data_IF_418450901018
#
_entry.id   IF_418450901018
#
_cell.length_a   1.000
_cell.length_b   1.000
_cell.length_c   1.000
_cell.angle_alpha   90.00
_cell.angle_beta   90.00
_cell.angle_gamma   90.00
#
_symmetry.space_group_name_H-M   'P 1'
#
loop_
_entity.id
_entity.type
_entity.pdbx_description
1 polymer ?
#
# COMPACT_ATOMS: atom_id res chain seq x y z
N UNK A 1 2.35 30.88 89.05
CA UNK A 1 1.05 29.60 89.62
C UNK A 1 1.73 29.61 91.35
N UNK A 2 2.84 28.66 91.47
CA UNK A 2 3.53 28.95 93.03
C UNK A 2 3.57 29.97 93.75
N UNK A 3 3.45 31.08 93.29
CA UNK A 3 3.37 32.45 94.95
C UNK A 3 1.95 32.94 94.95
N UNK A 4 1.32 32.76 93.78
CA UNK A 4 0.02 33.87 93.75
C UNK A 4 -0.59 32.78 94.95
N UNK A 5 -0.74 31.22 94.33
CA UNK A 5 -1.26 30.32 95.51
C UNK A 5 -0.63 30.55 96.96
N UNK A 6 0.51 30.56 97.00
CA UNK A 6 1.16 30.91 98.62
C UNK A 6 0.55 32.65 98.73
N UNK A 7 0.46 33.34 98.14
CA UNK A 7 0.16 34.16 98.48
C UNK A 7 -1.84 34.38 98.76
N UNK A 8 -2.61 33.77 97.99
CA UNK A 8 -3.73 33.36 98.20
C UNK A 8 -3.71 32.28 99.82
N UNK A 9 -2.88 31.52 100.01
CA UNK A 9 -2.86 30.88 101.19
C UNK A 9 -2.67 31.65 102.49
N UNK A 10 -1.47 32.71 102.46
CA UNK A 10 -1.41 33.64 103.46
C UNK A 10 -2.01 34.78 103.81
N UNK A 11 -2.63 35.06 102.84
CA UNK A 11 -3.89 35.78 103.04
C UNK A 11 -5.20 35.76 103.72
N UNK A 12 -5.41 34.04 103.83
CA UNK A 12 -6.41 33.26 104.38
C UNK A 12 -5.99 33.52 105.76
N UNK A 13 -4.89 33.37 106.36
CA UNK A 13 -4.67 33.08 107.81
C UNK A 13 -4.27 34.83 108.09
N UNK A 14 -4.00 35.66 107.32
CA UNK A 14 -3.99 37.01 107.80
C UNK A 14 -5.00 37.95 108.22
N UNK A 15 -5.72 38.12 109.17
CA UNK A 15 -6.91 39.39 109.86
C UNK A 15 -6.63 40.46 109.05
N UNK A 16 -5.56 40.55 108.60
CA UNK A 16 -5.16 41.86 108.10
C UNK A 16 -5.55 42.23 106.10
N UNK A 17 -5.30 41.01 106.11
CA UNK A 17 -5.31 40.76 104.38
C UNK A 17 -6.57 39.94 103.55
N UNK A 18 -7.33 39.55 104.82
CA UNK A 18 -8.71 38.75 104.98
C UNK A 18 -9.10 39.76 103.74
N UNK A 19 -9.42 40.95 103.63
CA UNK A 19 -10.20 41.59 102.46
C UNK A 19 -9.71 41.44 101.69
N UNK A 20 -8.56 40.90 100.51
CA UNK A 20 -8.21 40.68 99.29
C UNK A 20 -7.93 39.39 99.35
N UNK A 21 -8.48 38.28 100.17
CA UNK A 21 -8.51 36.65 99.80
C UNK A 21 -9.35 36.22 98.32
N UNK A 22 -10.36 37.02 98.21
CA UNK A 22 -11.43 36.66 97.33
C UNK A 22 -10.61 37.07 95.99
N UNK A 23 -10.17 38.45 95.88
CA UNK A 23 -9.23 38.75 94.45
C UNK A 23 -8.09 37.79 94.50
N UNK A 24 -7.02 37.31 95.41
CA UNK A 24 -6.36 36.39 95.09
C UNK A 24 -6.73 35.10 94.17
N UNK A 25 -8.09 34.50 95.10
CA UNK A 25 -8.37 33.14 94.39
C UNK A 25 -8.83 33.25 93.17
N UNK A 26 -9.37 34.58 92.58
CA UNK A 26 -9.96 34.53 91.78
C UNK A 26 -9.05 35.15 90.42
N UNK A 27 -8.06 35.29 90.70
CA UNK A 27 -6.69 35.58 89.95
C UNK A 27 -6.10 34.45 89.73
N UNK A 28 -5.79 33.52 91.11
CA UNK A 28 -5.26 32.13 90.99
C UNK A 28 -5.96 31.53 90.02
N UNK A 29 -7.66 31.38 90.00
CA UNK A 29 -8.18 30.50 89.11
C UNK A 29 -8.07 30.94 87.65
N UNK A 30 -7.93 32.31 87.67
CA UNK A 30 -8.14 32.77 85.96
C UNK A 30 -6.70 32.66 85.34
N UNK A 31 -5.76 32.73 86.51
CA UNK A 31 -4.46 32.73 85.60
C UNK A 31 -4.30 30.82 85.17
N UNK A 32 -5.05 29.54 86.13
CA UNK A 32 -5.03 28.29 85.63
C UNK A 32 -5.81 28.25 84.89
N UNK A 33 -7.02 28.99 84.66
CA UNK A 33 -8.13 28.69 82.90
C UNK A 33 -7.12 28.74 81.71
N UNK A 34 -6.27 30.42 82.15
CA UNK A 34 -5.80 30.71 81.03
C UNK A 34 -4.18 29.47 80.62
N UNK A 35 -3.65 28.86 81.85
CA UNK A 35 -2.77 27.50 81.50
C UNK A 35 -3.13 26.56 80.82
N UNK A 36 -4.19 26.35 81.40
CA UNK A 36 -5.25 25.11 80.12
C UNK A 36 -5.50 25.18 79.24
N UNK A 37 -5.95 26.36 78.99
CA UNK A 37 -6.21 26.83 77.45
C UNK A 37 -5.06 27.06 76.64
N UNK A 38 -3.54 27.75 77.23
CA UNK A 38 -2.68 27.62 76.17
C UNK A 38 -1.88 26.55 76.16
N UNK A 39 -2.32 25.61 77.20
CA UNK A 39 -1.85 23.88 76.87
C UNK A 39 -2.67 23.65 75.87
N UNK A 40 -4.14 23.88 75.93
CA UNK A 40 -4.70 23.19 75.00
C UNK A 40 -4.72 23.69 72.95
N UNK A 41 -4.12 25.09 73.63
CA UNK A 41 -3.48 25.75 71.95
C UNK A 41 -1.99 25.04 71.73
N UNK A 42 -1.34 24.88 72.56
CA UNK A 42 -0.04 24.45 72.38
C UNK A 42 0.10 22.65 71.45
N UNK A 43 -1.36 21.47 72.49
CA UNK A 43 -1.68 20.37 71.77
C UNK A 43 -2.02 20.23 71.14
N UNK A 44 -3.03 21.23 70.35
CA UNK A 44 -3.70 21.34 69.05
C UNK A 44 -2.74 21.71 67.75
N UNK A 45 -1.53 22.67 67.89
CA UNK A 45 -0.75 23.12 67.00
C UNK A 45 0.78 22.15 67.39
N UNK A 46 0.56 21.15 68.57
CA UNK A 46 1.73 19.86 67.68
C UNK A 46 1.05 19.01 66.73
N UNK A 47 -0.47 18.60 67.11
CA UNK A 47 -0.66 17.92 65.96
C UNK A 47 -0.84 18.62 64.73
N UNK A 48 -0.87 20.12 64.48
CA UNK A 48 -0.66 20.65 63.11
C UNK A 48 0.64 20.34 62.57
N UNK A 49 1.54 20.21 63.46
CA UNK A 49 3.36 19.69 63.19
C UNK A 49 3.56 18.38 62.08
N UNK A 50 2.14 17.66 63.14
CA UNK A 50 2.35 16.21 62.35
C UNK A 50 1.69 15.87 61.05
N UNK A 51 1.07 16.98 60.31
CA UNK A 51 0.32 17.38 59.30
C UNK A 51 1.27 17.97 58.49
N UNK A 52 2.01 18.73 58.71
CA UNK A 52 3.21 19.07 57.85
C UNK A 52 3.82 18.48 57.74
N UNK A 53 4.37 17.66 57.73
CA UNK A 53 5.04 16.20 57.65
C UNK A 53 4.74 15.51 56.87
N UNK A 54 3.32 15.16 56.45
CA UNK A 54 2.80 14.56 55.73
C UNK A 54 2.59 15.14 54.46
N UNK A 55 2.44 16.55 54.30
CA UNK A 55 2.01 17.65 53.21
C UNK A 55 3.38 17.59 52.97
N UNK A 56 4.46 17.67 53.18
CA UNK A 56 5.64 17.89 52.92
C UNK A 56 5.96 16.23 51.91
N UNK A 57 5.84 15.26 52.28
CA UNK A 57 6.28 14.00 52.04
C UNK A 57 5.00 14.13 50.44
N UNK A 58 3.57 14.40 50.56
CA UNK A 58 2.66 14.37 49.40
C UNK A 58 3.77 15.45 48.29
N UNK A 59 3.91 16.71 48.92
CA UNK A 59 4.72 17.58 47.82
C UNK A 59 5.86 16.81 47.05
N UNK A 60 6.92 16.22 47.78
CA UNK A 60 8.10 15.86 47.23
C UNK A 60 7.55 14.77 46.62
N UNK A 61 6.52 13.61 46.62
CA UNK A 61 5.95 12.67 45.85
C UNK A 61 5.25 13.22 44.56
N UNK A 62 4.67 14.11 44.76
CA UNK A 62 4.25 15.29 43.58
C UNK A 62 5.45 15.46 42.52
N UNK A 63 6.18 16.45 43.11
CA UNK A 63 7.67 16.83 42.35
C UNK A 63 8.30 15.69 41.83
N UNK A 64 8.62 14.82 42.49
CA UNK A 64 9.30 13.11 41.64
C UNK A 64 8.50 12.79 40.72
N UNK A 65 7.25 13.01 41.08
CA UNK A 65 6.14 12.41 39.30
C UNK A 65 6.72 13.06 38.69
N UNK A 66 6.46 14.51 38.42
CA UNK A 66 6.50 15.65 37.49
C UNK A 66 7.94 15.44 36.75
N UNK A 67 9.03 15.54 37.69
CA UNK A 67 10.02 15.12 37.13
C UNK A 67 10.04 14.10 36.56
N UNK A 68 9.50 12.66 36.21
CA UNK A 68 9.93 12.03 35.85
C UNK A 68 8.83 11.56 34.35
N UNK A 69 7.89 12.14 34.53
CA UNK A 69 6.38 12.29 33.73
C UNK A 69 6.80 13.13 32.68
N UNK A 70 8.01 14.74 32.71
CA UNK A 70 8.03 15.85 31.86
C UNK A 70 6.99 17.24 32.46
N UNK A 71 7.57 16.97 33.76
CA UNK A 71 7.64 18.25 34.64
C UNK A 71 6.41 19.15 34.75
N UNK A 72 5.27 18.70 34.41
CA UNK A 72 3.65 19.59 34.63
C UNK A 72 2.78 18.15 34.85
N UNK A 73 2.15 19.08 35.16
CA UNK A 73 0.65 18.83 35.94
C UNK A 73 0.13 17.84 34.39
N UNK A 74 -0.42 18.92 33.23
CA UNK A 74 -0.55 18.38 31.86
C UNK A 74 0.10 17.04 31.65
N UNK A 75 1.58 16.74 31.39
CA UNK A 75 2.44 16.08 31.23
C UNK A 75 2.12 14.71 31.86
N UNK A 76 1.84 14.59 33.59
CA UNK A 76 1.67 14.11 33.83
C UNK A 76 0.79 13.30 34.24
N UNK A 77 -0.71 13.79 33.48
CA UNK A 77 -1.97 13.70 32.91
C UNK A 77 -1.88 12.68 31.64
N UNK A 78 -1.29 13.16 31.02
CA UNK A 78 -0.70 12.46 29.44
C UNK A 78 -0.16 10.98 29.86
N UNK A 79 0.79 11.26 30.58
CA UNK A 79 1.84 9.74 30.33
C UNK A 79 0.41 8.80 31.50
N UNK A 80 -0.05 9.21 32.39
CA UNK A 80 -1.27 8.41 33.18
C UNK A 80 -2.24 8.05 32.17
N UNK A 81 -2.90 8.77 30.79
CA UNK A 81 -3.69 8.06 30.37
C UNK A 81 -2.83 7.47 29.37
N UNK A 82 -1.86 7.26 28.73
CA UNK A 82 -1.39 6.50 27.94
C UNK A 82 -0.69 5.35 28.64
N UNK A 83 -0.37 5.50 29.78
CA UNK A 83 0.22 3.91 30.42
C UNK A 83 -1.66 3.38 30.91
N UNK A 84 -2.45 3.73 31.21
CA UNK A 84 -3.77 3.15 31.34
C UNK A 84 -3.87 2.38 29.77
N UNK A 85 -3.81 3.11 29.31
CA UNK A 85 -4.31 2.68 27.35
C UNK A 85 -3.57 1.48 27.33
N UNK A 86 -2.01 1.25 27.62
CA UNK A 86 -1.20 0.19 27.37
C UNK A 86 -1.97 -0.92 28.21
N UNK A 87 -2.17 -0.61 29.52
CA UNK A 87 -2.73 -1.85 30.43
C UNK A 87 -3.76 -2.68 29.60
N UNK A 88 -4.94 -1.10 29.28
CA UNK A 88 -5.86 -1.72 28.80
C UNK A 88 -6.08 -2.54 27.90
N UNK A 89 -5.20 -2.39 26.39
CA UNK A 89 -4.26 -3.35 25.75
C UNK A 89 -4.12 -4.13 25.60
N UNK A 90 -3.17 -4.53 27.04
CA UNK A 90 -2.65 -5.71 27.35
C UNK A 90 -3.56 -6.89 27.96
N UNK A 91 -4.14 -5.78 28.82
CA UNK A 91 -5.37 -6.93 29.41
C UNK A 91 -6.81 -7.18 28.77
N UNK A 92 -6.83 -7.01 27.48
CA UNK A 92 -7.52 -7.22 26.40
C UNK A 92 -7.15 -7.55 25.59
N UNK A 93 -5.63 -8.01 25.46
CA UNK A 93 -4.95 -8.25 24.16
C UNK A 93 -5.48 -9.63 23.49
N UNK A 94 -6.10 -10.42 24.76
CA UNK A 94 -6.37 -11.82 23.93
C UNK A 94 -7.53 -11.84 23.35
N UNK A 95 -8.77 -10.90 23.79
CA UNK A 95 -10.18 -10.50 23.16
C UNK A 95 -9.41 -9.90 22.07
N UNK A 96 -9.14 -8.81 21.78
CA UNK A 96 -8.79 -8.69 20.32
C UNK A 96 -7.62 -9.13 19.39
N UNK A 97 -7.07 -10.39 20.02
CA UNK A 97 -6.27 -11.35 19.09
C UNK A 97 -6.87 -12.19 18.68
N UNK A 98 -8.23 -12.95 19.70
CA UNK A 98 -9.07 -13.61 19.04
C UNK A 98 -10.46 -12.95 17.80
N UNK A 99 -11.19 -11.84 18.00
CA UNK A 99 -11.62 -10.97 17.10
C UNK A 99 -11.03 -10.87 15.82
N UNK A 100 -9.30 -10.64 15.96
CA UNK A 100 -8.85 -10.32 14.71
C UNK A 100 -8.28 -12.11 14.01
N UNK A 101 -8.41 -12.29 14.81
CA UNK A 101 -8.22 -13.74 14.06
C UNK A 101 -9.19 -14.56 13.61
N UNK A 102 -10.17 -14.40 13.91
CA UNK A 102 -11.53 -14.48 13.14
C UNK A 102 -12.07 -13.35 12.48
N UNK A 103 -11.53 -12.50 12.19
CA UNK A 103 -12.15 -11.28 11.28
C UNK A 103 -11.13 -11.89 9.98
N UNK A 104 -10.04 -12.45 10.28
CA UNK A 104 -8.69 -12.67 9.52
C UNK A 104 -9.61 -13.98 8.71
N UNK A 105 -9.98 -14.61 9.34
CA UNK A 105 -10.41 -16.35 8.66
C UNK A 105 -11.85 -15.90 8.20
N UNK A 106 -12.78 -15.32 8.54
CA UNK A 106 -13.86 -14.84 7.93
C UNK A 106 -13.55 -14.31 6.24
N UNK A 107 -12.49 -13.43 6.03
CA UNK A 107 -12.23 -12.49 5.25
C UNK A 107 -11.57 -13.60 4.11
N UNK A 108 -10.66 -14.21 4.79
CA UNK A 108 -9.79 -15.40 3.75
C UNK A 108 -10.86 -16.09 3.50
N UNK A 109 -12.06 -16.55 3.99
CA UNK A 109 -12.68 -17.31 3.24
C UNK A 109 -13.35 -17.13 2.44
N UNK A 110 -13.89 -15.92 2.65
CA UNK A 110 -14.54 -14.71 1.30
C UNK A 110 -13.60 -14.55 1.00
N UNK A 111 -12.03 -14.44 0.36
CA UNK A 111 -11.14 -14.28 -0.34
C UNK A 111 -11.02 -15.81 -1.27
N UNK A 112 -11.13 -16.82 -1.25
CA UNK A 112 -11.07 -18.29 -0.82
C UNK A 112 -12.59 -18.37 -2.22
N UNK A 113 -13.39 -18.73 -1.50
CA UNK A 113 -14.43 -18.21 -2.48
C UNK A 113 -14.45 -17.43 -4.08
N UNK A 114 -14.19 -16.13 -4.10
CA UNK A 114 -13.77 -15.66 -5.11
C UNK A 114 -12.84 -15.83 -5.61
N UNK A 115 -11.70 -16.70 -5.26
CA UNK A 115 -10.78 -16.77 -5.97
C UNK A 115 -10.92 -18.10 -6.84
N UNK A 116 -11.51 -19.11 -6.26
CA UNK A 116 -11.98 -20.72 -6.33
C UNK A 116 -13.10 -19.66 -7.76
N UNK A 117 -14.23 -19.30 -7.26
CA UNK A 117 -15.33 -18.30 -8.82
C UNK A 117 -14.22 -18.24 -9.82
N UNK A 118 -13.30 -17.49 -9.98
CA UNK A 118 -12.35 -17.06 -10.68
C UNK A 118 -11.49 -17.83 -11.47
N UNK A 119 -10.67 -18.40 -10.50
CA UNK A 119 -10.21 -20.23 -11.36
C UNK A 119 -11.06 -20.94 -12.40
N UNK A 120 -12.47 -20.43 -11.63
CA UNK A 120 -13.56 -21.88 -12.53
C UNK A 120 -13.90 -21.10 -14.29
N UNK A 121 -14.02 -20.06 -13.74
CA UNK A 121 -14.22 -18.71 -15.13
C UNK A 121 -12.96 -18.70 -16.04
N UNK A 122 -11.59 -19.00 -15.97
CA UNK A 122 -10.70 -18.87 -16.24
C UNK A 122 -10.28 -20.40 -17.40
N UNK A 123 -10.78 -20.95 -16.32
CA UNK A 123 -10.44 -22.34 -16.93
C UNK A 123 -11.61 -22.76 -17.91
N UNK A 124 -12.77 -22.21 -17.99
CA UNK A 124 -14.53 -22.53 -18.74
C UNK A 124 -13.47 -21.78 -20.07
N UNK A 125 -12.87 -20.38 -20.23
CA UNK A 125 -12.24 -20.04 -21.39
C UNK A 125 -11.46 -20.51 -22.39
N UNK A 126 -10.11 -21.62 -21.52
CA UNK A 126 -9.15 -21.54 -22.04
C UNK A 126 -9.30 -22.72 -23.40
N UNK A 127 -10.06 -23.57 -23.59
CA UNK A 127 -10.34 -23.83 -24.79
C UNK A 127 -10.95 -23.01 -26.07
N UNK A 128 -12.03 -22.67 -25.37
CA UNK A 128 -11.90 -21.82 -26.34
C UNK A 128 -11.28 -20.46 -27.32
N UNK A 129 -10.27 -20.07 -26.19
CA UNK A 129 -8.98 -18.98 -26.73
C UNK A 129 -8.18 -19.93 -27.35
N UNK A 130 -7.63 -21.25 -26.68
CA UNK A 130 -6.63 -21.78 -27.68
C UNK A 130 -6.89 -22.20 -28.69
N UNK A 131 -8.32 -22.55 -29.18
CA UNK A 131 -9.06 -22.95 -30.50
C UNK A 131 -8.70 -21.56 -31.25
N UNK A 132 -9.63 -20.29 -31.01
CA UNK A 132 -9.20 -18.99 -31.56
C UNK A 132 -8.00 -18.86 -32.00
N UNK A 133 -6.71 -18.80 -31.17
CA UNK A 133 -5.27 -18.67 -31.19
C UNK A 133 -4.84 -19.32 -32.64
N UNK A 134 -5.16 -20.85 -32.20
CA UNK A 134 -5.22 -21.69 -33.42
C UNK A 134 -5.55 -21.43 -35.01
N UNK A 135 -6.80 -20.75 -35.02
CA UNK A 135 -7.17 -20.62 -36.23
C UNK A 135 -6.57 -19.30 -36.60
N UNK A 136 -6.69 -18.17 -35.72
CA UNK A 136 -5.74 -17.17 -36.44
C UNK A 136 -4.29 -17.41 -36.29
N UNK A 137 -3.54 -18.67 -36.14
CA UNK A 137 -2.03 -19.31 -36.27
C UNK A 137 -2.29 -19.69 -37.94
N UNK A 138 -3.39 -20.80 -38.19
CA UNK A 138 -3.44 -21.23 -39.65
C UNK A 138 -3.14 -19.96 -40.73
N UNK A 139 -3.86 -19.00 -40.43
CA UNK A 139 -4.38 -17.81 -41.38
C UNK A 139 -2.63 -17.39 -41.44
N UNK A 140 -2.18 -17.16 -40.90
CA UNK A 140 -0.59 -16.80 -40.49
C UNK A 140 0.30 -17.74 -41.43
N UNK A 141 0.14 -19.32 -41.28
CA UNK A 141 0.77 -20.14 -41.96
C UNK A 141 1.28 -20.60 -41.06
N UNK A 142 1.28 -20.68 -39.84
CA UNK A 142 1.67 -21.29 -38.81
C UNK A 142 0.85 -22.89 -37.92
N UNK A 143 0.99 -24.07 -39.30
CA UNK A 143 -0.23 -24.73 -39.25
C UNK A 143 0.16 -25.60 -38.38
N UNK A 144 1.70 -26.04 -38.00
CA UNK A 144 2.34 -26.82 -37.00
C UNK A 144 2.34 -26.21 -35.66
N UNK A 145 1.92 -24.70 -35.31
CA UNK A 145 1.96 -24.50 -34.15
C UNK A 145 1.18 -25.17 -33.69
N UNK A 146 1.36 -25.13 -32.37
CA UNK A 146 0.24 -25.65 -30.59
C UNK A 146 0.35 -24.80 -29.96
N UNK A 147 -0.64 -24.02 -29.71
CA UNK A 147 -1.06 -23.27 -28.33
C UNK A 147 -1.69 -23.91 -27.22
N UNK A 148 -1.27 -23.36 -26.02
CA UNK A 148 -1.84 -24.36 -24.59
C UNK A 148 -1.95 -23.29 -23.30
N UNK A 149 -2.76 -23.43 -22.88
CA UNK A 149 -2.61 -22.69 -21.64
C UNK A 149 -2.62 -23.59 -20.35
N UNK A 150 -1.53 -23.40 -19.91
CA UNK A 150 -1.09 -23.61 -18.37
C UNK A 150 -1.62 -23.16 -17.12
N UNK A 151 -2.56 -24.09 -16.33
CA UNK A 151 -2.94 -23.17 -15.36
C UNK A 151 -2.53 -24.30 -13.59
N UNK A 152 -1.62 -23.44 -13.42
CA UNK A 152 -0.95 -24.34 -11.68
C UNK A 152 -1.38 -23.56 -10.53
N UNK A 153 -1.17 -24.10 -9.98
CA UNK A 153 -2.27 -23.26 -8.43
C UNK A 153 -1.18 -21.87 -7.41
N UNK A 154 -1.24 -21.30 -6.91
CA UNK A 154 -0.16 -20.90 -6.45
C UNK A 154 -0.52 -19.88 -5.10
N UNK A 155 0.24 -19.54 -4.43
CA UNK A 155 0.36 -18.97 -3.42
C UNK A 155 -1.15 -17.70 -3.30
N UNK A 156 -2.18 -17.57 -2.37
CA UNK A 156 -3.10 -16.31 -2.53
C UNK A 156 -2.40 -14.80 -2.75
N UNK A 157 -3.13 -14.43 -3.80
CA UNK A 157 -2.45 -12.91 -4.34
C UNK A 157 -4.09 -12.11 -4.58
N UNK A 158 -3.61 -10.46 -5.09
CA UNK A 158 -4.67 -10.02 -5.47
C UNK A 158 -5.34 -10.03 -6.46
N UNK A 159 -4.45 -11.16 -7.07
CA UNK A 159 -4.98 -11.84 -8.43
C UNK A 159 -5.70 -13.22 -8.84
N UNK A 160 -5.32 -13.77 -7.45
CA UNK A 160 -6.47 -15.16 -7.17
C UNK A 160 -5.47 -15.57 -7.05
N UNK A 161 -5.64 -17.52 -6.76
CA UNK A 161 -4.82 -18.49 -6.68
C UNK A 161 -4.16 -19.04 -8.34
N UNK A 162 -3.92 -18.70 -9.12
CA UNK A 162 -3.78 -19.24 -10.55
C UNK A 162 -2.54 -18.50 -11.04
N UNK A 163 -1.50 -19.59 -11.50
CA UNK A 163 -0.76 -19.15 -12.14
C UNK A 163 -0.77 -19.58 -13.71
N UNK A 164 -0.95 -18.62 -14.52
CA UNK A 164 -1.39 -19.09 -16.21
C UNK A 164 -0.04 -18.71 -16.69
N UNK A 165 -0.19 -19.45 -17.20
CA UNK A 165 1.29 -19.53 -18.52
C UNK A 165 0.92 -20.18 -20.18
N UNK A 166 1.38 -19.31 -20.81
CA UNK A 166 1.02 -19.35 -22.23
C UNK A 166 2.48 -20.50 -22.67
N UNK A 167 2.31 -21.59 -23.43
CA UNK A 167 3.27 -22.48 -23.59
C UNK A 167 2.95 -22.75 -25.48
N UNK A 168 3.93 -22.78 -26.10
CA UNK A 168 4.08 -23.07 -27.63
C UNK A 168 4.82 -23.66 -27.80
N UNK A 169 4.14 -24.92 -29.20
CA UNK A 169 5.29 -25.69 -29.69
C UNK A 169 4.89 -25.49 -31.16
N UNK A 170 6.03 -25.17 -32.17
CA UNK A 170 6.24 -24.33 -32.70
C UNK A 170 6.39 -25.92 -34.06
N UNK A 171 6.84 -26.94 -33.67
CA UNK A 171 6.86 -27.76 -34.94
C UNK A 171 6.38 -29.28 -34.68
N UNK A 172 5.98 -29.85 -35.42
CA UNK A 172 5.62 -31.45 -34.97
C UNK A 172 6.75 -32.19 -34.04
N UNK A 173 6.57 -32.82 -32.79
CA UNK A 173 7.18 -33.58 -32.28
C UNK A 173 8.50 -32.58 -31.20
N UNK A 174 8.09 -31.09 -31.18
CA UNK A 174 9.20 -30.28 -30.16
C UNK A 174 7.94 -30.47 -28.98
N UNK A 175 8.78 -30.30 -27.42
CA UNK A 175 7.91 -30.29 -26.41
C UNK A 175 7.50 -28.65 -26.36
N UNK A 176 6.46 -28.81 -25.44
CA UNK A 176 5.80 -27.01 -25.21
C UNK A 176 6.75 -26.40 -24.35
N UNK A 177 7.34 -25.12 -24.85
CA UNK A 177 8.27 -24.24 -23.71
C UNK A 177 7.38 -22.39 -23.67
N UNK A 178 7.42 -22.18 -22.91
CA UNK A 178 7.06 -21.04 -22.03
C UNK A 178 6.85 -19.89 -23.73
N UNK A 179 6.23 -19.42 -23.66
CA UNK A 179 6.23 -18.04 -24.39
C UNK A 179 7.35 -17.02 -24.28
N UNK A 180 7.44 -16.65 -23.28
CA UNK A 180 8.69 -16.09 -23.05
C UNK A 180 10.13 -16.44 -23.27
N UNK A 181 9.93 -18.08 -23.70
CA UNK A 181 11.72 -18.54 -23.72
C UNK A 181 11.64 -18.67 -25.03
N UNK A 182 10.28 -19.01 -26.26
CA UNK A 182 10.51 -19.29 -27.65
C UNK A 182 11.10 -18.57 -28.43
N UNK A 183 12.48 -19.00 -28.72
CA UNK A 183 12.67 -17.85 -29.73
C UNK A 183 13.29 -18.63 -31.47
N UNK A 184 12.01 -18.34 -32.15
CA UNK A 184 12.07 -17.90 -33.30
C UNK A 184 11.61 -16.36 -33.87
N UNK A 185 12.36 -15.91 -34.65
CA UNK A 185 11.90 -14.34 -34.75
C UNK A 185 10.68 -13.91 -35.58
N UNK A 186 10.65 -14.85 -36.97
CA UNK A 186 9.52 -14.31 -37.25
C UNK A 186 8.10 -15.37 -36.73
N UNK A 187 8.10 -16.84 -36.58
CA UNK A 187 6.95 -17.69 -36.03
C UNK A 187 6.63 -17.11 -34.82
N UNK A 188 7.25 -16.24 -34.01
CA UNK A 188 7.25 -15.82 -32.55
C UNK A 188 6.48 -14.51 -33.02
N UNK A 189 6.68 -13.68 -34.32
CA UNK A 189 6.06 -12.56 -34.47
C UNK A 189 4.76 -13.15 -34.94
N UNK A 190 4.58 -13.81 -35.76
CA UNK A 190 3.02 -14.19 -36.14
C UNK A 190 2.36 -14.64 -35.10
N UNK A 191 2.79 -15.42 -34.48
CA UNK A 191 1.99 -16.13 -32.94
C UNK A 191 1.44 -15.17 -31.86
N UNK A 192 2.41 -13.71 -32.07
CA UNK A 192 1.85 -12.65 -31.15
C UNK A 192 1.20 -11.95 -31.67
N UNK A 193 0.80 -11.90 -32.87
CA UNK A 193 0.19 -10.85 -33.99
C UNK A 193 -1.36 -12.16 -33.99
N UNK A 194 -1.57 -13.27 -33.68
CA UNK A 194 -2.33 -13.94 -33.63
C UNK A 194 -2.96 -13.54 -31.71
N UNK A 195 -1.88 -13.85 -31.29
CA UNK A 195 -2.37 -13.60 -29.77
C UNK A 195 -3.12 -12.46 -29.73
N UNK A 196 -2.40 -10.86 -30.15
CA UNK A 196 -2.87 -9.52 -30.23
C UNK A 196 -4.73 -9.35 -31.08
N UNK A 197 -4.86 -9.86 -31.47
CA UNK A 197 -6.38 -10.44 -32.77
C UNK A 197 -7.29 -11.24 -31.48
N UNK A 198 -6.50 -11.97 -30.79
CA UNK A 198 -7.55 -12.96 -29.51
C UNK A 198 -8.14 -11.76 -28.43
N UNK A 199 -6.83 -11.35 -28.09
CA UNK A 199 -7.28 -10.69 -26.38
C UNK A 199 -7.25 -9.08 -26.66
N UNK A 200 -7.54 -8.67 -27.85
CA UNK A 200 -8.00 -7.35 -28.23
C UNK A 200 -8.77 -6.78 -27.68
N UNK A 201 -9.97 -7.63 -27.83
CA UNK A 201 -11.21 -6.99 -27.19
C UNK A 201 -11.90 -6.92 -26.04
N UNK A 202 -10.67 -7.41 -24.95
CA UNK A 202 -10.60 -6.54 -23.54
C UNK A 202 -10.05 -5.51 -23.16
N UNK A 203 -9.15 -4.78 -23.80
CA UNK A 203 -8.24 -4.14 -22.99
C UNK A 203 -8.53 -2.29 -23.39
N UNK A 204 -9.39 -2.20 -23.86
CA UNK A 204 -9.46 -1.01 -24.32
C UNK A 204 -8.34 0.17 -24.83
N UNK A 205 -7.54 -0.73 -25.41
CA UNK A 205 -6.84 -0.15 -26.62
C UNK A 205 -6.98 0.49 -27.61
N UNK A 206 -6.79 0.82 -28.22
CA UNK A 206 -6.98 1.91 -29.70
C UNK A 206 -5.84 1.88 -30.47
N UNK A 207 -4.67 1.72 -30.34
CA UNK A 207 -3.73 1.87 -31.21
C UNK A 207 -2.92 0.83 -31.20
N UNK A 208 -2.43 0.14 -32.14
CA UNK A 208 -1.29 -1.11 -31.84
C UNK A 208 -0.06 -0.56 -32.86
N UNK A 209 0.96 -0.70 -32.52
CA UNK A 209 2.27 -0.65 -32.81
C UNK A 209 2.92 -2.36 -33.89
N UNK A 210 3.13 -2.58 -34.67
CA UNK A 210 4.13 -3.23 -35.21
C UNK A 210 5.36 -3.32 -35.74
N UNK A 211 6.18 -3.48 -34.84
CA UNK A 211 7.81 -2.94 -35.22
C UNK A 211 8.25 -4.49 -35.59
N UNK A 212 9.06 -4.35 -36.80
CA UNK A 212 9.87 -5.99 -37.29
C UNK A 212 9.31 -7.17 -37.27
N UNK A 213 7.89 -6.70 -37.59
CA UNK A 213 7.07 -8.24 -37.23
C UNK A 213 6.97 -8.75 -38.65
N UNK A 214 7.74 -8.42 -39.86
CA UNK A 214 7.56 -9.39 -40.61
C UNK A 214 9.21 -9.91 -40.99
N UNK A 215 10.08 -9.49 -40.30
CA UNK A 215 11.09 -10.69 -39.95
C UNK A 215 11.25 -12.00 -40.23
N UNK A 216 12.34 -12.02 -41.62
CA UNK A 216 12.51 -13.74 -42.42
C UNK A 216 10.72 -13.79 -42.93
N UNK A 217 9.99 -13.49 -42.60
CA UNK A 217 8.53 -13.49 -43.55
C UNK A 217 8.81 -13.29 -45.01
N UNK A 218 8.30 -13.56 -45.74
CA UNK A 218 8.23 -13.81 -47.66
C UNK A 218 6.69 -14.07 -48.09
N UNK A 219 6.87 -13.43 -49.68
CA UNK A 219 5.74 -14.25 -50.20
C UNK A 219 4.02 -13.87 -49.43
N UNK A 220 3.47 -15.17 -49.81
CA UNK A 220 2.36 -15.10 -49.21
C UNK A 220 1.86 -15.46 -47.12
N UNK A 221 2.96 -15.42 -46.24
CA UNK A 221 2.89 -15.60 -45.30
C UNK A 221 2.80 -13.61 -44.64
N UNK A 222 3.61 -12.66 -46.18
CA UNK A 222 3.47 -11.53 -45.45
C UNK A 222 1.85 -10.95 -46.12
N UNK A 223 1.50 -11.75 -47.19
CA UNK A 223 0.32 -11.29 -47.73
C UNK A 223 -0.56 -11.70 -46.57
N UNK A 224 -1.00 -12.93 -45.87
CA UNK A 224 -1.63 -12.70 -45.07
C UNK A 224 -1.77 -12.19 -43.80
N UNK A 225 -0.45 -12.31 -43.28
CA UNK A 225 -0.17 -10.62 -42.14
C UNK A 225 -0.53 -9.45 -42.73
N UNK A 226 -0.60 -8.92 -43.61
CA UNK A 226 -0.77 -7.53 -43.81
C UNK A 226 -2.43 -7.51 -44.16
N UNK A 227 -3.06 -8.77 -44.99
CA UNK A 227 -4.78 -8.73 -44.73
C UNK A 227 -5.34 -9.18 -43.37
N UNK A 228 -4.08 -9.51 -42.17
CA UNK A 228 -4.64 -9.79 -40.88
C UNK A 228 -4.80 -8.34 -40.32
N UNK A 229 -3.38 -7.54 -40.29
CA UNK A 229 -3.54 -5.88 -39.94
C UNK A 229 -4.28 -5.16 -40.92
N UNK A 230 -4.80 -5.51 -41.83
CA UNK A 230 -5.69 -5.07 -42.69
C UNK A 230 -7.49 -5.10 -41.95
N UNK A 231 -7.56 -5.78 -41.45
CA UNK A 231 -8.82 -6.21 -41.13
C UNK A 231 -8.70 -6.03 -39.52
N UNK A 232 -7.76 -6.03 -38.67
CA UNK A 232 -7.45 -5.22 -37.30
C UNK A 232 -7.45 -3.38 -37.70
N UNK A 233 -7.33 -2.81 -38.15
CA UNK A 233 -7.32 -1.47 -38.82
C UNK A 233 -8.90 -0.94 -38.91
N UNK A 234 -9.98 -1.86 -39.11
CA UNK A 234 -11.08 -1.70 -39.01
C UNK A 234 -11.57 -1.48 -37.77
N UNK A 235 -11.43 -1.26 -36.39
CA UNK A 235 -11.46 -1.18 -35.12
C UNK A 235 -10.29 -0.46 -34.44
N UNK A 236 -9.10 -0.71 -35.15
CA UNK A 236 -7.79 -0.04 -34.28
C UNK A 236 -7.51 0.67 -35.09
N UNK A 237 -6.20 1.83 -34.63
CA UNK A 237 -5.48 2.52 -35.32
C UNK A 237 -3.83 1.75 -35.34
N UNK A 238 -3.75 1.12 -35.99
CA UNK A 238 -2.75 -0.34 -36.50
C UNK A 238 -1.61 0.84 -37.49
N UNK A 239 -0.34 0.95 -36.68
CA UNK A 239 0.93 1.14 -37.34
C UNK A 239 1.46 0.10 -37.14
N UNK A 240 2.23 -0.02 -38.54
CA UNK A 240 3.50 -1.19 -38.48
C UNK A 240 4.68 -0.42 -39.96
N UNK A 241 5.87 -0.81 -38.99
CA UNK A 241 7.34 -1.12 -39.82
C UNK A 241 7.36 -1.77 -40.32
N UNK A 242 7.66 -1.71 -41.87
CA UNK A 242 7.57 -3.01 -42.71
C UNK A 242 8.54 -2.59 -43.92
N UNK A 243 9.47 -3.80 -44.15
CA UNK A 243 10.51 -3.78 -45.14
C UNK A 243 9.91 -4.22 -46.50
N UNK A 244 8.75 -4.79 -46.69
CA UNK A 244 7.95 -5.86 -47.35
C UNK A 244 6.71 -5.48 -47.81
N UNK A 245 6.74 -4.78 -49.63
CA UNK A 245 5.81 -4.09 -50.51
C UNK A 245 4.40 -4.85 -50.12
N UNK A 246 4.35 -6.62 -50.01
CA UNK A 246 3.21 -7.32 -49.68
C UNK A 246 2.61 -6.83 -48.39
N UNK A 247 3.50 -6.20 -46.91
CA UNK A 247 2.67 -5.82 -46.21
C UNK A 247 2.29 -4.03 -46.62
N UNK A 248 2.92 -3.71 -47.17
CA UNK A 248 2.57 -2.24 -47.27
C UNK A 248 1.49 -1.89 -47.94
N UNK A 249 1.47 -2.58 -49.19
CA UNK A 249 0.31 -2.99 -50.14
C UNK A 249 -0.98 -2.63 -49.12
N UNK A 250 -1.24 -3.17 -48.16
CA UNK A 250 -2.74 -3.37 -47.31
C UNK A 250 -2.62 -2.35 -46.97
N UNK A 251 -1.57 -0.94 -46.25
CA UNK A 251 -2.10 0.53 -45.49
C UNK A 251 -2.97 1.18 -46.47
N UNK A 252 -3.41 2.00 -45.02
CA UNK A 252 -4.77 3.32 -45.74
C UNK A 252 -3.68 4.21 -46.34
N UNK A 253 -2.35 4.54 -45.23
CA UNK A 253 -1.91 5.80 -45.67
C UNK A 253 -0.37 5.30 -45.06
N UNK A 254 0.60 5.47 -45.67
CA UNK A 254 1.80 5.49 -45.97
C UNK A 254 3.06 6.67 -45.93
N UNK A 255 3.59 6.55 -45.11
CA UNK A 255 5.14 7.09 -44.56
C UNK A 255 6.37 6.60 -44.86
N UNK A 256 6.90 7.37 -45.83
CA UNK A 256 8.42 6.95 -45.99
C UNK A 256 9.76 7.23 -44.43
N UNK A 257 10.02 6.65 -44.24
CA UNK A 257 11.02 6.85 -43.43
C UNK A 257 12.46 6.57 -43.96
N UNK A 258 13.49 7.96 -44.21
CA UNK A 258 14.59 7.69 -44.92
C UNK A 258 16.06 8.75 -43.85
N UNK A 259 16.65 7.83 -43.83
CA UNK A 259 18.30 8.49 -42.99
C UNK A 259 19.11 9.38 -44.63
N UNK A 260 19.31 10.70 -44.15
CA UNK A 260 20.21 10.73 -44.99
C UNK A 260 21.58 11.41 -44.12
N UNK A 261 22.67 10.58 -44.96
CA UNK A 261 24.01 10.62 -43.66
C UNK A 261 25.01 12.01 -44.46
N UNK A 262 25.50 12.87 -43.73
CA UNK A 262 26.14 14.12 -44.49
C UNK A 262 27.33 14.03 -43.59
N UNK A 263 29.06 14.33 -43.87
CA UNK A 263 30.08 14.41 -43.28
C UNK A 263 29.89 14.66 -41.68
N UNK A 264 29.09 15.30 -40.98
CA UNK A 264 28.72 15.37 -39.95
C UNK A 264 27.79 14.59 -39.17
N UNK A 265 26.24 14.87 -39.93
CA UNK A 265 25.37 14.54 -39.03
C UNK A 265 24.35 13.49 -39.94
N UNK A 266 23.36 12.40 -39.12
CA UNK A 266 22.88 11.84 -39.58
C UNK A 266 21.22 12.07 -39.53
N UNK A 267 20.99 12.59 -40.46
CA UNK A 267 18.83 13.07 -40.18
C UNK A 267 18.60 12.11 -40.53
N UNK A 268 17.24 11.90 -39.96
CA UNK A 268 15.72 10.87 -40.14
C UNK A 268 14.80 11.61 -40.66
N UNK A 269 14.20 11.69 -41.79
CA UNK A 269 13.18 12.30 -41.97
C UNK A 269 11.97 10.72 -42.77
N UNK A 270 10.52 11.76 -42.11
CA UNK A 270 9.30 10.75 -41.96
C UNK A 270 8.85 11.58 -42.90
N UNK A 271 8.13 11.12 -43.85
CA UNK A 271 7.60 12.05 -45.12
C UNK A 271 6.17 11.03 -45.20
N UNK A 272 4.81 12.02 -45.72
CA UNK A 272 3.40 11.25 -45.54
C UNK A 272 3.71 11.22 -47.31
N UNK A 273 3.16 10.25 -47.39
CA UNK A 273 3.31 9.86 -49.35
C UNK A 273 2.13 9.88 -49.96
N UNK A 274 2.17 10.24 -51.03
CA UNK A 274 0.85 11.01 -51.71
C UNK A 274 0.68 9.27 -52.53
N UNK A 275 -0.77 9.20 -53.45
CA UNK A 275 -0.79 8.29 -54.11
C UNK A 275 0.42 7.71 -54.75
N UNK A 276 0.54 8.91 -55.97
CA UNK A 276 1.76 8.07 -56.86
C UNK A 276 3.35 7.94 -56.02
N UNK A 277 3.47 8.52 -55.32
CA UNK A 277 4.89 8.72 -54.70
C UNK A 277 4.48 6.71 -53.73
N UNK A 278 3.59 6.79 -53.54
CA UNK A 278 3.01 5.47 -52.46
C UNK A 278 3.05 4.26 -53.63
N UNK A 279 2.81 4.83 -54.62
CA UNK A 279 2.95 3.28 -56.21
C UNK A 279 4.53 3.28 -56.30
N UNK A 280 5.17 4.08 -56.31
CA UNK A 280 6.89 4.00 -56.93
C UNK A 280 7.31 3.61 -55.48
N UNK A 281 7.24 4.30 -54.04
CA UNK A 281 7.73 3.28 -53.28
C UNK A 281 7.54 2.02 -53.19
N UNK A 282 6.13 1.27 -53.19
CA UNK A 282 5.94 -0.09 -52.95
C UNK A 282 7.17 -0.53 -54.82
N UNK A 283 6.72 0.27 -55.80
CA UNK A 283 7.54 -0.56 -56.81
C UNK A 283 9.22 -0.77 -56.13
N UNK A 284 9.95 0.38 -55.96
CA UNK A 284 10.88 0.40 -55.36
C UNK A 284 11.33 -0.87 -54.12
N UNK A 285 10.17 -1.07 -53.47
CA UNK A 285 10.48 -2.07 -52.04
C UNK A 285 10.33 -3.53 -52.75
N UNK A 286 9.67 -3.34 -53.76
CA UNK A 286 9.72 -4.95 -54.66
C UNK A 286 10.64 -5.32 -55.39
N UNK A 287 10.89 -4.61 -56.26
CA UNK A 287 12.04 -4.71 -57.52
C UNK A 287 13.58 -4.02 -57.23
N UNK A 288 13.97 -3.46 -56.23
CA UNK A 288 15.50 -2.71 -55.55
C UNK A 288 16.02 -1.68 -56.60
N UNK A 289 14.91 -1.36 -57.38
CA UNK A 289 15.30 -0.06 -58.10
C UNK A 289 13.64 1.04 -58.13
N UNK A 290 14.71 2.23 -58.55
CA UNK A 290 13.39 3.47 -58.95
C UNK A 290 12.74 3.86 -60.06
N UNK A 291 13.07 2.53 -60.58
CA UNK A 291 12.58 2.81 -62.64
C UNK A 291 11.22 2.21 -62.39
N UNK A 292 10.41 2.85 -62.12
CA UNK A 292 8.56 2.53 -62.53
C UNK A 292 8.95 3.46 -64.09
N UNK A 293 8.78 3.32 -65.19
CA UNK A 293 8.84 4.00 -66.64
C UNK A 293 7.23 4.16 -66.70
#
# INVERSE_FOLDING_TARGET
>A
HLHLYTLYKQASKSSILNAYEETFKNLYYSLQSVDEELKHIRDTHSNDALDLDSLQNRQYLIKKLYRKYGGSYMSLMESKKNIMDKIDRIIHRQDVFDKLEKEKEESFAAYMKLANELSVKRKAVFSLLESKVMEHCKDLMLENARFKISCTEKKPSSNGIDEIEFLVSMNPGQDFSSLSVSASGGELSRLMLALKVVFQASNGIETIIFDEIDTGVSGKVALAMGAKMKALSNKYQVLCITHLASVAVMANTHYLVSKKSTFNETITRVQKLDHDQTIQELAIMTSGEASVK
#
